data_IF_548575687490
#
_entry.id   IF_548575687490
#
_cell.length_a   1.000
_cell.length_b   1.000
_cell.length_c   1.000
_cell.angle_alpha   90.00
_cell.angle_beta   90.00
_cell.angle_gamma   90.00
#
_symmetry.space_group_name_H-M   'P 1'
#
loop_
_entity.id
_entity.type
_entity.pdbx_description
1 polymer ?
#
# COMPACT_ATOMS: atom_id res chain seq x y z
N UNK A 1 8.82 -12.55 -10.04
CA UNK A 1 8.40 -11.43 -9.57
C UNK A 1 7.30 -10.83 -11.01
N UNK A 2 6.34 -10.71 -10.98
CA UNK A 2 6.00 -10.41 -12.27
C UNK A 2 6.37 -8.76 -12.79
N UNK A 3 6.23 -8.83 -14.30
CA UNK A 3 6.35 -7.30 -14.64
C UNK A 3 5.21 -6.15 -14.17
N UNK A 4 4.04 -6.78 -13.97
CA UNK A 4 2.74 -6.26 -13.48
C UNK A 4 3.08 -5.19 -11.98
N UNK A 5 3.61 -6.33 -11.09
CA UNK A 5 4.01 -5.95 -9.53
C UNK A 5 5.47 -4.82 -9.64
N UNK A 6 6.36 -5.24 -10.39
CA UNK A 6 7.09 -3.94 -10.58
C UNK A 6 6.64 -2.58 -11.23
N UNK A 7 5.87 -2.91 -12.26
CA UNK A 7 5.16 -2.02 -12.44
C UNK A 7 4.57 -0.52 -11.82
N UNK A 8 3.29 -1.40 -10.67
CA UNK A 8 2.94 -1.40 -9.29
C UNK A 8 3.87 -0.64 -8.33
N UNK A 9 4.71 -1.26 -7.97
CA UNK A 9 5.85 -0.64 -6.94
C UNK A 9 6.59 0.17 -7.54
N UNK A 10 7.02 1.25 -9.12
CA UNK A 10 7.15 1.77 -9.56
C UNK A 10 6.19 2.76 -9.55
N UNK A 11 5.02 2.55 -9.68
CA UNK A 11 4.36 3.69 -9.99
C UNK A 11 3.88 4.28 -8.40
N UNK A 12 3.96 3.47 -7.20
CA UNK A 12 3.71 3.42 -6.05
C UNK A 12 4.45 4.48 -5.48
N UNK A 13 6.00 4.33 -5.74
CA UNK A 13 7.12 4.61 -4.82
C UNK A 13 7.44 6.03 -5.63
N UNK A 14 6.57 6.36 -7.04
CA UNK A 14 6.68 7.77 -7.36
C UNK A 14 5.56 8.89 -7.07
N UNK A 15 4.43 8.12 -6.67
CA UNK A 15 3.27 8.92 -5.57
C UNK A 15 3.60 9.50 -4.66
N UNK A 16 4.21 8.47 -3.53
CA UNK A 16 4.82 8.44 -2.26
C UNK A 16 5.65 9.59 -2.15
N UNK A 17 6.92 9.79 -3.48
CA UNK A 17 7.49 11.09 -3.46
C UNK A 17 7.16 11.88 -3.48
N UNK A 18 6.31 11.77 -4.73
CA UNK A 18 5.21 13.32 -5.42
C UNK A 18 4.42 13.75 -4.39
N UNK A 19 3.88 12.81 -3.15
CA UNK A 19 2.54 13.31 -1.82
C UNK A 19 3.65 13.93 -0.49
N UNK A 20 5.56 13.85 -0.71
CA UNK A 20 5.84 14.58 0.13
C UNK A 20 6.32 13.08 1.30
N UNK A 21 6.15 11.51 1.02
CA UNK A 21 6.71 10.85 2.16
C UNK A 21 7.95 10.81 2.19
N UNK A 22 8.34 10.63 3.72
CA UNK A 22 10.13 10.51 3.77
C UNK A 22 10.26 8.82 3.55
N UNK A 23 11.93 9.48 3.05
CA UNK A 23 12.73 8.57 1.88
C UNK A 23 12.32 7.27 2.48
N UNK A 24 12.60 6.88 4.63
CA UNK A 24 12.43 5.73 5.19
C UNK A 24 11.34 5.66 4.74
N UNK A 25 9.99 6.09 4.89
CA UNK A 25 8.66 5.62 5.28
C UNK A 25 8.41 5.39 3.34
N UNK A 26 8.97 5.72 2.92
CA UNK A 26 9.09 5.01 1.77
C UNK A 26 9.27 3.66 0.47
N UNK A 27 10.29 3.28 1.93
CA UNK A 27 11.20 2.11 1.37
C UNK A 27 10.20 1.56 2.10
N UNK A 28 10.13 1.54 3.53
CA UNK A 28 9.41 0.85 4.27
C UNK A 28 7.91 0.27 3.65
N UNK A 29 6.99 1.35 3.08
CA UNK A 29 5.66 0.80 2.36
C UNK A 29 6.10 -0.23 0.90
N UNK A 30 7.13 0.27 0.64
CA UNK A 30 7.37 -0.33 -0.56
C UNK A 30 7.49 -1.91 -0.45
N UNK A 31 8.74 -2.04 0.45
CA UNK A 31 8.89 -2.99 1.43
C UNK A 31 7.60 -4.34 1.51
N UNK A 32 6.91 -3.77 2.18
CA UNK A 32 5.58 -4.31 2.66
C UNK A 32 4.85 -4.38 1.80
N UNK A 33 4.46 -4.14 0.84
CA UNK A 33 3.74 -4.05 -0.63
C UNK A 33 4.55 -5.48 -1.45
N UNK A 34 5.91 -5.39 -1.43
CA UNK A 34 6.61 -6.27 -2.21
C UNK A 34 6.51 -7.71 -1.47
N UNK A 35 7.09 -7.68 -0.37
CA UNK A 35 6.58 -9.21 0.91
C UNK A 35 5.35 -9.65 -0.03
N UNK A 36 3.82 -8.87 0.35
CA UNK A 36 3.06 -9.60 0.26
C UNK A 36 2.98 -9.74 -0.91
N UNK A 37 3.28 -9.30 -2.50
CA UNK A 37 3.08 -9.98 -3.77
C UNK A 37 4.10 -11.04 -4.02
N UNK A 38 5.24 -11.15 -3.16
CA UNK A 38 5.80 -12.46 -3.55
C UNK A 38 4.94 -13.62 -2.92
N UNK A 39 4.62 -13.63 -1.70
CA UNK A 39 3.68 -14.07 -1.02
C UNK A 39 2.37 -14.83 -1.05
N UNK A 40 1.67 -13.74 -1.35
CA UNK A 40 0.29 -13.93 -1.61
C UNK A 40 0.17 -14.45 -3.39
N UNK A 41 1.06 -14.06 -4.25
CA UNK A 41 0.54 -13.92 -5.82
C UNK A 41 -0.13 -13.25 -5.96
N UNK A 42 -1.48 -12.29 -5.81
CA UNK A 42 -2.45 -11.71 -5.70
C UNK A 42 -2.30 -10.40 -7.24
N UNK A 43 -2.97 -10.20 -7.40
CA UNK A 43 -3.26 -8.51 -8.43
C UNK A 43 -3.15 -7.44 -7.08
N UNK A 44 -1.72 -6.62 -7.40
CA UNK A 44 -1.94 -5.14 -6.65
C UNK A 44 -2.84 -4.19 -6.89
N UNK A 45 -3.44 -4.91 -8.42
CA UNK A 45 -4.82 -3.47 -8.08
C UNK A 45 -5.50 -3.78 -7.78
N UNK A 46 -6.27 -4.63 -7.62
CA UNK A 46 -7.44 -5.56 -6.80
C UNK A 46 -7.09 -5.66 -5.62
N UNK A 47 -6.11 -6.07 -4.81
CA UNK A 47 -5.86 -6.12 -3.34
C UNK A 47 -5.78 -4.52 -2.64
N UNK A 48 -4.60 -3.72 -3.48
CA UNK A 48 -4.13 -2.31 -2.79
C UNK A 48 -4.71 -1.52 -3.26
N UNK A 49 -5.48 -1.54 -4.85
CA UNK A 49 -6.24 -0.17 -5.17
C UNK A 49 -5.24 0.63 -5.94
N UNK A 50 -5.79 1.51 -6.94
CA UNK A 50 -4.50 2.24 -8.04
C UNK A 50 -3.68 2.60 -6.73
N UNK A 51 -2.16 2.67 -7.62
CA UNK A 51 -1.06 3.36 -6.37
C UNK A 51 -1.44 4.43 -6.38
N UNK A 52 -2.10 5.24 -6.80
CA UNK A 52 -2.08 6.86 -6.25
C UNK A 52 -2.71 7.02 -5.72
N UNK A 53 -3.82 6.46 -5.30
CA UNK A 53 -4.61 6.00 -4.32
C UNK A 53 -4.19 5.39 -2.95
N UNK A 54 -3.98 4.69 -3.56
CA UNK A 54 -3.01 3.97 -1.97
C UNK A 54 -1.96 4.86 -1.27
N UNK A 55 -0.97 5.62 -2.20
CA UNK A 55 0.32 6.46 -1.82
C UNK A 55 -1.07 7.90 -1.02
N UNK A 56 -1.75 7.84 -1.34
CA UNK A 56 -2.43 9.35 -0.22
C UNK A 56 -2.77 9.23 0.85
N UNK A 57 -2.50 7.59 1.26
CA UNK A 57 -2.87 7.03 2.74
C UNK A 57 -1.70 7.49 3.52
N UNK A 58 -0.62 7.78 3.06
CA UNK A 58 0.78 7.91 3.45
C UNK A 58 1.37 9.15 3.11
N UNK A 59 0.75 10.11 2.75
CA UNK A 59 0.78 11.38 2.25
C UNK A 59 0.28 12.29 3.33
N UNK A 60 -0.98 11.95 3.74
CA UNK A 60 -1.87 12.92 4.11
C UNK A 60 -2.16 12.78 5.55
N UNK A 61 -1.55 13.79 6.68
CA UNK A 61 -1.33 13.56 7.50
C UNK A 61 -3.37 13.98 8.14
N UNK A 62 -4.23 13.18 7.68
CA UNK A 62 -5.45 14.05 8.54
C UNK A 62 -6.15 12.04 8.17
N UNK A 63 -6.90 11.78 9.35
CA UNK A 63 -7.61 10.92 9.68
C UNK A 63 -9.27 11.03 9.25
N UNK A 64 -9.25 10.73 8.16
CA UNK A 64 -10.06 10.62 7.17
C UNK A 64 -9.99 9.44 6.21
N UNK A 65 -11.33 8.34 6.44
CA UNK A 65 -12.31 7.68 5.66
C UNK A 65 -11.81 6.24 5.35
N UNK A 66 -11.86 5.31 6.18
CA UNK A 66 -11.70 3.63 6.52
C UNK A 66 -13.33 3.52 6.92
N UNK A 67 -13.85 4.32 7.71
CA UNK A 67 -15.52 4.39 8.16
C UNK A 67 -16.21 3.84 7.33
N UNK A 68 -16.67 4.06 5.87
CA UNK A 68 -17.82 3.99 4.73
C UNK A 68 -17.07 3.53 3.61
N UNK A 69 -16.53 2.28 3.25
CA UNK A 69 -16.56 1.59 2.58
C UNK A 69 -16.41 0.02 3.47
N UNK A 70 -16.87 -0.55 3.56
CA UNK A 70 -17.02 -2.35 4.04
C UNK A 70 -17.36 -3.17 3.11
N UNK A 71 -16.40 -3.96 3.12
CA UNK A 71 -17.15 -5.12 2.61
C UNK A 71 -16.24 -5.73 1.59
N UNK A 72 -15.48 -6.74 2.16
CA UNK A 72 -14.22 -7.77 0.62
C UNK A 72 -13.13 -7.02 1.24
N UNK A 73 -12.14 -7.62 1.87
CA UNK A 73 -10.58 -8.65 1.37
C UNK A 73 -10.41 -8.65 2.43
N UNK A 74 -10.36 -9.84 3.10
CA UNK A 74 -9.07 -10.26 4.08
C UNK A 74 -7.68 -9.25 4.34
N UNK A 75 -7.31 -9.59 5.61
CA UNK A 75 -7.23 -10.25 6.83
C UNK A 75 -6.54 -9.57 8.02
N UNK A 76 -6.67 -10.01 9.37
CA UNK A 76 -5.76 -10.33 10.10
C UNK A 76 -4.89 -9.62 10.61
N UNK A 77 -4.71 -9.16 11.99
CA UNK A 77 -3.51 -8.91 12.82
C UNK A 77 -2.51 -7.50 13.20
N UNK A 78 -3.50 -6.82 14.04
CA UNK A 78 -3.23 -6.08 14.96
C UNK A 78 -3.58 -5.96 16.33
N UNK A 79 -3.95 -7.31 16.95
CA UNK A 79 -4.64 -7.10 18.57
C UNK A 79 -3.13 -7.91 19.23
N UNK A 80 -2.14 -7.39 19.05
CA UNK A 80 -0.77 -7.39 20.95
C UNK A 80 -0.43 -6.06 21.27
N UNK A 81 -1.12 -5.78 21.59
CA UNK A 81 -0.46 -4.61 22.57
C UNK A 81 -1.06 -5.36 24.18
N UNK A 82 -0.15 -6.47 24.86
CA UNK A 82 0.20 -6.75 26.29
C UNK A 82 1.12 -5.58 26.67
#
# INVERSE_FOLDING_TARGET
MTDRNERYLSRLGFWLRAGGTDGARTVSVLSDVHTHLVDSAENPYETFGPPRSYAKEFTSGSGWSWARRGAGVVALMALAAG
#
